data_IF_034922321804
#
_entry.id   IF_034922321804
#
_cell.length_a   1.000
_cell.length_b   1.000
_cell.length_c   1.000
_cell.angle_alpha   90.00
_cell.angle_beta   90.00
_cell.angle_gamma   90.00
#
_symmetry.space_group_name_H-M   'P 1'
#
loop_
_entity.id
_entity.type
_entity.pdbx_description
1 polymer ?
#
# COMPACT_ATOMS: atom_id res chain seq x y z
N UNK A 1 12.30 -2.77 -4.94
CA UNK A 1 12.71 -3.53 -4.08
C UNK A 1 11.17 -4.21 -4.31
N UNK A 2 10.88 -5.71 -3.52
CA UNK A 2 9.98 -6.66 -4.22
C UNK A 2 8.76 -5.86 -3.55
N UNK A 3 7.63 -6.11 -4.12
CA UNK A 3 6.42 -5.58 -3.54
C UNK A 3 5.84 -6.22 -3.14
N UNK A 4 4.97 -5.68 -1.47
CA UNK A 4 4.20 -6.75 -0.70
C UNK A 4 2.68 -6.33 -1.08
N UNK A 5 2.22 -5.02 -1.20
CA UNK A 5 0.85 -4.62 -0.92
C UNK A 5 0.61 -3.05 -1.85
N UNK A 6 -0.67 -3.21 -2.56
CA UNK A 6 -1.24 -1.85 -3.10
C UNK A 6 -2.16 -1.76 -3.11
N UNK A 7 -2.77 -0.59 -3.18
CA UNK A 7 -3.97 -0.17 -3.31
C UNK A 7 -4.12 1.60 -3.74
N UNK A 8 -5.06 2.05 -4.35
CA UNK A 8 -5.51 3.16 -4.90
C UNK A 8 -7.10 3.27 -4.52
N UNK A 9 -7.19 4.77 -4.24
CA UNK A 9 -8.43 5.55 -3.67
C UNK A 9 -8.29 6.53 -5.09
N UNK A 10 -10.29 6.79 -5.38
CA UNK A 10 -10.25 7.03 -6.24
C UNK A 10 -10.51 8.32 -6.23
N UNK A 11 -10.21 9.32 -7.56
CA UNK A 11 -9.93 10.38 -7.31
C UNK A 11 -10.59 11.55 -8.48
N UNK A 12 -11.37 12.65 -8.66
CA UNK A 12 -11.72 13.54 -9.26
C UNK A 12 -10.75 14.70 -9.53
N UNK A 13 -11.96 15.54 -10.58
CA UNK A 13 -11.22 16.66 -10.91
C UNK A 13 -11.77 17.75 -9.81
N UNK A 14 -12.74 17.65 -9.18
CA UNK A 14 -12.55 18.74 -7.82
C UNK A 14 -11.22 18.78 -6.83
N UNK A 15 -10.76 17.68 -6.87
CA UNK A 15 -9.56 17.16 -5.89
C UNK A 15 -8.14 18.78 -5.89
N UNK A 16 -7.92 19.35 -5.34
CA UNK A 16 -6.90 20.33 -5.41
C UNK A 16 -5.11 19.23 -4.86
N UNK A 17 -4.55 19.77 -5.06
CA UNK A 17 -3.22 19.21 -4.52
C UNK A 17 -3.00 18.84 -3.33
N UNK A 18 -3.63 19.41 -2.23
CA UNK A 18 -3.66 19.64 -0.97
C UNK A 18 -4.27 18.57 -0.62
N UNK A 19 -5.98 18.03 -0.63
CA UNK A 19 -6.46 16.87 -0.54
C UNK A 19 -5.96 15.22 -1.41
N UNK A 20 -5.09 16.10 -2.28
CA UNK A 20 -4.51 14.68 -3.22
C UNK A 20 -3.62 14.35 -2.17
N UNK A 21 -2.65 15.44 -1.18
CA UNK A 21 -1.61 14.90 -0.58
C UNK A 21 -2.05 14.07 0.90
N UNK A 22 -3.43 14.83 1.02
CA UNK A 22 -4.02 13.90 2.74
C UNK A 22 -4.14 13.14 1.87
N UNK A 23 -5.26 12.51 1.14
CA UNK A 23 -5.94 11.29 0.31
C UNK A 23 -4.80 10.27 0.34
N UNK A 24 -3.47 10.89 -0.24
CA UNK A 24 -2.23 9.95 -0.32
C UNK A 24 -1.37 9.80 0.96
N UNK A 25 -1.64 10.51 2.11
CA UNK A 25 -0.99 10.18 3.33
C UNK A 25 -1.86 9.30 3.67
N UNK A 26 -3.12 9.03 3.77
CA UNK A 26 -4.37 8.15 4.28
C UNK A 26 -4.02 6.97 3.90
N UNK A 27 -3.72 6.69 2.51
CA UNK A 27 -4.16 5.53 1.73
C UNK A 27 -2.43 4.96 1.94
N UNK A 28 -1.30 5.53 2.23
CA UNK A 28 -0.19 5.17 2.33
C UNK A 28 -0.23 4.27 4.05
N UNK A 29 -0.99 5.07 4.97
CA UNK A 29 -0.40 4.45 6.49
C UNK A 29 -1.45 2.99 6.48
N UNK A 30 -2.30 2.86 5.31
CA UNK A 30 -3.55 2.10 5.75
C UNK A 30 -2.73 0.91 4.42
N UNK A 31 -1.81 0.97 3.28
CA UNK A 31 -1.34 0.17 3.02
C UNK A 31 -0.07 -0.84 3.77
N UNK A 32 0.41 0.14 4.52
CA UNK A 32 1.55 -0.12 4.88
C UNK A 32 1.37 -0.96 6.25
N UNK A 33 -0.08 -0.26 6.63
CA UNK A 33 -0.46 -1.25 7.84
C UNK A 33 -0.97 -2.76 7.86
N UNK A 34 -1.64 -3.10 6.68
CA UNK A 34 -1.86 -4.34 6.41
C UNK A 34 -0.60 -4.78 5.38
N UNK A 35 0.20 -4.16 4.72
CA UNK A 35 1.50 -4.73 4.18
C UNK A 35 2.56 -5.48 5.87
N UNK A 36 2.29 -4.95 6.72
CA UNK A 36 3.12 -5.06 8.33
C UNK A 36 2.34 -6.39 8.99
N UNK A 37 1.18 -6.00 8.66
CA UNK A 37 0.23 -7.55 9.32
C UNK A 37 0.40 -8.91 8.76
N UNK A 38 0.41 -8.84 7.24
CA UNK A 38 0.90 -10.00 6.46
C UNK A 38 2.53 -10.23 6.96
N UNK A 39 3.33 -9.11 6.94
CA UNK A 39 4.51 -9.80 7.43
C UNK A 39 4.68 -10.35 8.48
N UNK A 40 4.09 -9.55 9.31
CA UNK A 40 3.81 -10.51 11.16
C UNK A 40 2.95 -11.73 11.34
N UNK A 41 2.33 -12.13 10.50
CA UNK A 41 1.40 -13.47 10.12
C UNK A 41 2.57 -14.07 9.37
N UNK A 42 3.56 -14.17 9.00
CA UNK A 42 4.31 -14.73 7.96
C UNK A 42 3.72 -15.47 6.63
N UNK A 43 2.62 -14.37 6.42
CA UNK A 43 2.23 -14.75 5.18
C UNK A 43 3.09 -14.08 3.87
N UNK A 44 4.40 -13.62 3.88
CA UNK A 44 5.40 -12.94 3.09
C UNK A 44 6.64 -13.62 2.54
N UNK A 45 6.58 -14.04 1.17
CA UNK A 45 7.61 -15.19 0.63
C UNK A 45 8.40 -13.91 -0.31
N UNK A 46 9.34 -13.74 -0.19
CA UNK A 46 10.22 -12.84 -1.21
C UNK A 46 10.57 -14.39 -1.64
N UNK A 47 10.92 -13.96 -3.33
CA UNK A 47 11.48 -14.87 -3.97
C UNK A 47 11.64 -13.33 -5.25
N UNK A 48 13.13 -13.18 -5.95
CA UNK A 48 14.15 -13.10 -6.31
C UNK A 48 13.57 -11.32 -6.45
N UNK A 49 13.18 -10.95 -7.09
CA UNK A 49 12.25 -9.35 -7.53
C UNK A 49 10.66 -9.65 -6.99
N UNK A 50 9.96 -10.32 -6.50
CA UNK A 50 9.10 -10.60 -6.40
C UNK A 50 8.56 -10.92 -5.00
N UNK A 51 6.99 -10.65 -4.73
CA UNK A 51 6.70 -11.41 -3.44
C UNK A 51 5.72 -12.37 -3.60
N UNK A 52 5.37 -13.60 -2.97
CA UNK A 52 4.21 -14.31 -2.59
C UNK A 52 3.70 -14.04 -1.54
N UNK A 53 2.55 -13.62 -1.99
CA UNK A 53 1.73 -13.47 -0.23
C UNK A 53 0.10 -14.74 -0.61
N UNK A 54 0.28 -15.20 0.81
CA UNK A 54 -0.94 -16.66 1.04
C UNK A 54 -2.48 -15.82 1.20
#
# INVERSE_FOLDING_TARGET
GPIILQDTLPINHNYSVEKMRLAGKDIEKLVLARALKLVLEDRVFVHENKTVVF
#
